data_IF_109856534511
#
_entry.id   IF_109856534511
#
_cell.length_a   1.000
_cell.length_b   1.000
_cell.length_c   1.000
_cell.angle_alpha   90.00
_cell.angle_beta   90.00
_cell.angle_gamma   90.00
#
_symmetry.space_group_name_H-M   'P 1'
#
loop_
_entity.id
_entity.type
_entity.pdbx_description
1 polymer ?
#
# COMPACT_ATOMS: atom_id res chain seq x y z
N UNK A 1 -0.05 12.12 -4.50
CA UNK A 1 -0.31 13.08 -5.57
C UNK A 1 -0.87 14.45 -4.98
N UNK A 2 -1.70 14.16 -3.94
CA UNK A 2 -2.90 15.16 -3.49
C UNK A 2 -2.01 16.29 -1.85
N UNK A 3 -0.78 16.04 -2.25
CA UNK A 3 -0.15 16.11 -0.51
C UNK A 3 -1.21 16.82 0.74
N UNK A 4 -1.95 15.43 1.31
CA UNK A 4 -2.01 15.34 2.09
C UNK A 4 -1.95 14.00 2.94
N UNK A 5 -2.47 13.63 3.71
CA UNK A 5 -2.39 12.53 5.01
C UNK A 5 -3.34 11.67 4.27
N UNK A 6 -2.86 10.12 4.39
CA UNK A 6 -3.98 9.19 3.99
C UNK A 6 -3.47 7.97 4.84
N UNK A 7 -4.98 7.33 5.61
CA UNK A 7 -4.19 6.37 6.33
C UNK A 7 -4.99 4.79 5.86
N UNK A 8 -4.37 4.14 5.38
CA UNK A 8 -4.45 2.20 5.20
C UNK A 8 -4.71 1.77 6.83
N UNK A 9 -5.49 1.75 7.20
CA UNK A 9 -6.06 0.54 8.16
C UNK A 9 -5.35 -0.84 8.13
N UNK A 10 -4.72 -1.14 9.07
CA UNK A 10 -4.79 -2.98 9.20
C UNK A 10 -6.02 -3.36 8.39
N UNK A 11 -5.89 -4.46 7.63
CA UNK A 11 -6.80 -4.99 7.43
C UNK A 11 -7.93 -5.94 8.50
N UNK A 12 -9.36 -5.55 7.89
CA UNK A 12 -10.59 -6.15 8.79
C UNK A 12 -10.59 -5.40 10.15
N UNK A 13 -9.91 -4.27 10.86
CA UNK A 13 -10.29 -3.47 12.03
C UNK A 13 -11.35 -2.54 11.18
N UNK A 14 -11.62 -1.64 9.64
CA UNK A 14 -12.53 -0.76 9.64
C UNK A 14 -13.54 -1.21 8.80
N UNK A 15 -14.94 -1.89 9.16
CA UNK A 15 -15.93 -2.76 8.80
C UNK A 15 -16.14 -1.94 6.99
N UNK A 16 -16.75 -2.69 5.84
CA UNK A 16 -16.62 -2.15 4.74
C UNK A 16 -18.73 -2.49 4.51
N UNK A 17 -19.26 -2.07 5.56
CA UNK A 17 -20.61 -2.26 5.21
C UNK A 17 -21.22 -1.09 5.25
N UNK A 18 -21.69 -0.65 3.92
CA UNK A 18 -22.17 0.26 3.72
C UNK A 18 -21.37 1.20 2.86
N UNK A 19 -20.66 0.41 2.11
CA UNK A 19 -19.29 1.01 1.34
C UNK A 19 -19.13 -0.19 0.38
N UNK A 20 -20.05 -1.29 0.28
CA UNK A 20 -20.04 -2.14 -0.88
C UNK A 20 -20.91 -1.65 -2.26
N UNK A 21 -20.76 -2.23 -2.83
CA UNK A 21 -21.21 -1.43 -4.37
C UNK A 21 -22.41 -2.45 -4.61
N UNK A 22 -22.47 -3.00 -4.11
CA UNK A 22 -23.50 -4.27 -4.13
C UNK A 22 -23.80 -4.62 -2.58
N UNK A 23 -25.38 -4.25 -2.19
CA UNK A 23 -25.57 -4.26 -0.67
C UNK A 23 -25.49 -6.24 -0.06
N UNK A 24 -25.46 -6.33 1.09
CA UNK A 24 -25.16 -7.55 1.81
C UNK A 24 -23.97 -8.57 0.72
N UNK A 25 -23.32 -7.91 0.14
CA UNK A 25 -22.01 -8.40 -0.20
C UNK A 25 -20.80 -9.16 1.08
N UNK A 26 -20.25 -9.96 1.04
CA UNK A 26 -19.07 -10.33 1.84
C UNK A 26 -18.29 -9.31 1.67
N UNK A 27 -17.32 -9.07 2.70
CA UNK A 27 -16.17 -8.03 2.39
C UNK A 27 -15.33 -8.52 1.36
N UNK A 28 -14.42 -7.61 0.70
CA UNK A 28 -13.78 -8.29 -0.24
C UNK A 28 -12.62 -8.39 -0.29
N UNK A 29 -11.63 -8.93 0.05
CA UNK A 29 -9.85 -9.25 -0.07
C UNK A 29 -9.58 -8.35 -0.39
N UNK A 30 -8.43 -7.55 0.12
CA UNK A 30 -7.57 -6.77 -0.12
C UNK A 30 -8.36 -5.61 -0.71
N UNK A 31 -9.38 -5.29 -0.40
CA UNK A 31 -10.40 -4.11 0.05
C UNK A 31 -10.03 -3.23 1.72
N UNK A 32 -9.52 -2.40 1.46
CA UNK A 32 -9.76 -1.73 2.61
C UNK A 32 -9.90 0.21 2.69
N UNK A 33 -11.39 0.57 3.64
CA UNK A 33 -11.40 1.65 3.63
C UNK A 33 -10.34 2.94 5.15
N UNK A 34 -10.18 3.64 4.47
CA UNK A 34 -9.07 4.52 5.67
C UNK A 34 -10.00 5.62 5.41
N UNK A 35 -9.49 6.45 6.37
CA UNK A 35 -9.24 8.17 6.14
C UNK A 35 -8.35 8.76 5.34
N UNK A 36 -8.52 9.63 4.87
CA UNK A 36 -7.88 11.18 4.31
C UNK A 36 -8.16 12.19 4.63
N UNK A 37 -7.04 13.29 5.13
CA UNK A 37 -7.17 13.76 6.01
C UNK A 37 -5.69 15.32 5.33
N UNK A 38 -6.15 16.59 5.88
CA UNK A 38 -5.06 17.97 6.22
C UNK A 38 -3.91 17.61 7.25
N UNK A 39 -3.97 16.80 8.15
CA UNK A 39 -3.56 16.16 9.30
C UNK A 39 -3.28 14.95 9.70
N UNK A 40 -1.73 14.47 10.44
CA UNK A 40 -2.41 13.50 11.05
C UNK A 40 -2.74 13.00 12.12
N UNK A 41 -3.29 14.69 13.14
CA UNK A 41 -4.60 14.04 14.32
C UNK A 41 -6.04 14.06 13.33
N UNK A 42 -6.07 14.68 12.29
CA UNK A 42 -7.88 14.39 12.25
C UNK A 42 -7.43 12.54 11.77
N UNK A 43 -6.47 12.23 11.35
CA UNK A 43 -6.19 11.09 10.61
C UNK A 43 -6.93 9.97 11.71
N UNK A 44 -5.97 10.07 13.13
CA UNK A 44 -6.20 9.63 13.83
C UNK A 44 -7.36 9.44 15.06
N UNK A 45 -8.17 10.98 14.65
CA UNK A 45 -9.66 11.18 14.85
C UNK A 45 -10.91 10.69 14.16
N UNK A 46 -10.40 10.44 12.88
CA UNK A 46 -11.42 9.41 12.11
C UNK A 46 -11.05 8.25 12.32
N UNK A 47 -9.73 7.52 12.00
CA UNK A 47 -9.75 5.96 12.46
C UNK A 47 -10.40 5.86 13.81
N UNK A 48 -10.29 6.62 15.02
CA UNK A 48 -11.09 5.85 16.11
C UNK A 48 -12.27 5.84 16.00
N UNK A 49 -13.13 6.93 15.26
CA UNK A 49 -14.38 6.31 15.05
C UNK A 49 -14.85 5.25 13.97
N UNK A 50 -13.73 4.95 12.94
CA UNK A 50 -14.31 3.95 11.48
C UNK A 50 -13.84 2.69 12.29
N UNK A 51 -13.26 2.62 12.91
CA UNK A 51 -12.53 1.29 13.57
C UNK A 51 -13.07 0.74 14.80
N UNK A 52 -13.58 -0.65 14.39
CA UNK A 52 -14.15 -1.78 15.12
C UNK A 52 -15.12 -2.77 14.41
N UNK A 53 -15.82 -3.54 15.04
CA UNK A 53 -16.78 -4.72 14.47
C UNK A 53 -17.76 -3.96 13.93
N UNK A 54 -18.05 -4.60 12.97
CA UNK A 54 -19.20 -4.46 11.96
C UNK A 54 -20.86 -4.42 13.07
N UNK A 55 -21.64 -3.61 12.89
CA UNK A 55 -22.98 -3.91 14.23
C UNK A 55 -23.47 -4.79 14.23
N UNK A 56 -23.76 -6.16 13.30
CA UNK A 56 -23.77 -7.54 13.52
C UNK A 56 -22.94 -8.67 14.39
N UNK A 57 -21.81 -7.71 14.19
CA UNK A 57 -19.72 -8.27 15.03
C UNK A 57 -19.96 -7.92 16.52
N UNK A 58 -20.17 -6.54 16.52
CA UNK A 58 -20.64 -5.79 18.29
C UNK A 58 -20.64 -6.36 18.99
N UNK A 59 -21.28 -7.72 18.84
CA UNK A 59 -22.41 -8.42 20.01
C UNK A 59 -21.21 -9.36 20.72
N UNK A 60 -19.91 -9.63 19.96
CA UNK A 60 -19.37 -10.56 19.80
C UNK A 60 -18.20 -10.46 20.20
N UNK A 61 -17.17 -9.03 19.77
CA UNK A 61 -16.01 -8.98 19.91
C UNK A 61 -15.97 -7.54 19.94
N UNK A 62 -15.05 -6.36 20.32
CA UNK A 62 -14.90 -5.36 20.21
C UNK A 62 -12.88 -4.89 20.04
N UNK A 63 -12.74 -4.17 18.67
CA UNK A 63 -11.12 -3.66 18.37
C UNK A 63 -10.75 -2.52 19.83
N UNK A 64 -9.57 -3.42 20.21
CA UNK A 64 -8.69 -2.54 21.17
C UNK A 64 -7.54 -1.81 20.53
N UNK A 65 -7.32 -1.40 19.83
CA UNK A 65 -5.86 -0.77 19.01
C UNK A 65 -5.15 -0.12 20.09
N UNK A 66 -3.97 -0.76 20.38
CA UNK A 66 -2.47 -0.09 21.22
C UNK A 66 -2.44 1.14 20.97
N UNK A 67 -2.68 2.12 21.77
CA UNK A 67 -2.17 3.67 21.35
C UNK A 67 -0.56 3.63 20.75
N UNK A 68 0.07 4.79 20.61
CA UNK A 68 1.28 5.24 20.30
C UNK A 68 1.87 4.75 21.26
N UNK A 69 3.27 4.03 21.20
CA UNK A 69 3.98 3.77 22.53
C UNK A 69 5.08 3.98 22.34
N UNK A 70 5.71 4.92 20.72
CA UNK A 70 6.94 5.26 20.48
C UNK A 70 6.00 7.13 20.09
N UNK A 71 7.00 8.03 20.99
CA UNK A 71 5.85 9.68 21.06
C UNK A 71 7.18 10.50 20.38
N UNK A 72 8.29 9.80 20.18
CA UNK A 72 9.84 11.07 19.58
C UNK A 72 10.44 9.97 18.53
N UNK A 73 10.82 10.95 17.86
CA UNK A 73 11.37 10.22 16.74
C UNK A 73 12.92 9.39 16.81
N UNK A 74 13.41 10.22 17.78
CA UNK A 74 14.45 9.78 18.65
C UNK A 74 14.55 8.33 18.75
N UNK A 75 13.20 7.80 19.28
CA UNK A 75 13.49 6.55 19.95
C UNK A 75 12.57 4.95 18.34
N UNK A 76 12.64 5.93 17.34
CA UNK A 76 12.69 4.73 16.41
C UNK A 76 13.45 4.15 15.64
N UNK A 77 13.61 2.45 15.55
CA UNK A 77 13.87 1.72 14.64
C UNK A 77 13.36 2.32 13.02
N UNK A 78 14.08 2.89 12.02
CA UNK A 78 13.48 2.93 10.89
C UNK A 78 14.33 2.79 9.57
N UNK A 79 13.48 1.76 8.57
CA UNK A 79 14.10 1.09 7.33
C UNK A 79 13.51 1.99 6.31
N UNK A 80 14.57 2.59 5.84
CA UNK A 80 14.54 3.42 4.51
C UNK A 80 14.23 2.28 3.16
N UNK A 81 13.33 2.09 2.68
CA UNK A 81 13.41 1.37 0.86
C UNK A 81 12.76 2.54 -0.20
N UNK A 82 13.98 3.37 -0.32
CA UNK A 82 13.47 4.59 -1.25
C UNK A 82 13.64 4.30 -2.57
N UNK A 83 13.90 3.05 -3.41
CA UNK A 83 13.76 2.40 -4.62
C UNK A 83 13.79 1.16 -4.89
N UNK A 84 12.98 0.06 -6.15
CA UNK A 84 13.70 -1.10 -6.39
C UNK A 84 13.88 -1.36 -7.78
N UNK A 85 14.68 -2.12 -7.92
CA UNK A 85 14.95 -2.66 -9.41
C UNK A 85 13.51 -3.53 -10.04
N UNK A 86 12.73 -3.74 -9.39
CA UNK A 86 11.46 -4.07 -9.90
C UNK A 86 10.07 -2.89 -10.21
N UNK A 87 10.39 -1.95 -9.49
CA UNK A 87 9.33 -0.66 -9.49
C UNK A 87 10.03 0.50 -9.17
N UNK A 88 11.24 1.03 -10.09
CA UNK A 88 12.26 1.81 -9.84
C UNK A 88 10.84 3.24 -9.97
N UNK A 89 11.56 4.19 -9.00
CA UNK A 89 10.92 5.63 -8.78
C UNK A 89 11.59 6.64 -9.67
N UNK A 90 11.11 7.57 -9.78
CA UNK A 90 11.80 8.73 -10.77
C UNK A 90 12.72 9.33 -9.07
N UNK A 91 13.77 9.40 -9.76
CA UNK A 91 14.63 10.26 -8.43
C UNK A 91 14.26 11.30 -7.64
N UNK A 92 13.28 12.28 -8.26
CA UNK A 92 13.60 13.19 -7.05
C UNK A 92 12.37 12.63 -6.06
N UNK A 93 11.75 11.01 -6.17
CA UNK A 93 11.28 10.59 -4.78
C UNK A 93 12.53 9.41 -4.45
N UNK A 94 13.16 9.05 -4.82
CA UNK A 94 14.23 8.59 -4.15
C UNK A 94 14.71 9.72 -3.23
N UNK A 95 15.52 10.44 -4.01
CA UNK A 95 16.03 11.61 -3.15
C UNK A 95 15.23 12.09 -1.73
N UNK A 96 14.12 12.60 -2.09
CA UNK A 96 13.13 12.68 -1.17
C UNK A 96 13.06 11.42 0.04
N UNK A 97 13.19 10.20 -0.36
CA UNK A 97 12.93 8.93 0.74
C UNK A 97 14.50 9.19 1.21
N UNK A 98 15.86 9.11 0.82
CA UNK A 98 16.70 9.26 1.44
C UNK A 98 17.08 10.90 2.28
N UNK A 99 16.28 11.65 2.02
CA UNK A 99 16.30 12.84 2.70
C UNK A 99 15.51 12.60 4.06
N UNK A 100 14.36 12.11 4.02
CA UNK A 100 13.64 11.86 5.48
C UNK A 100 14.62 10.74 6.04
N UNK A 101 15.20 9.92 5.65
CA UNK A 101 16.53 9.05 6.78
C UNK A 101 17.24 9.56 7.22
N UNK A 102 18.10 10.95 6.30
CA UNK A 102 18.62 11.50 6.71
C UNK A 102 18.51 12.45 7.95
N UNK A 103 17.38 13.22 7.78
CA UNK A 103 16.66 14.08 8.71
C UNK A 103 16.00 13.19 10.00
N UNK A 104 15.71 11.74 9.76
CA UNK A 104 15.53 10.89 10.86
C UNK A 104 17.13 11.00 12.07
N UNK A 105 18.11 9.93 11.04
CA UNK A 105 19.40 10.44 11.50
C UNK A 105 20.09 11.26 12.50
N UNK A 106 20.13 12.66 11.82
CA UNK A 106 19.62 13.80 12.50
C UNK A 106 19.09 14.31 13.63
N UNK A 107 18.25 13.58 13.72
CA UNK A 107 17.27 13.70 15.02
C UNK A 107 17.17 12.22 16.11
N UNK A 108 18.45 11.66 15.97
CA UNK A 108 18.78 10.87 16.45
C UNK A 108 18.34 9.19 16.53
N UNK A 109 17.02 8.87 15.54
CA UNK A 109 16.99 7.86 15.15
C UNK A 109 17.74 6.81 14.71
N UNK A 110 17.31 5.40 14.62
CA UNK A 110 17.98 4.61 14.01
C UNK A 110 18.28 4.22 12.77
N UNK A 111 18.59 4.54 11.78
CA UNK A 111 18.10 4.28 10.56
C UNK A 111 19.11 3.07 9.46
N UNK A 112 18.06 2.16 8.81
CA UNK A 112 19.08 1.63 8.00
C UNK A 112 18.66 1.53 6.89
N UNK A 113 19.26 1.88 5.23
CA UNK A 113 18.95 1.55 3.91
C UNK A 113 18.99 0.34 3.19
N UNK A 114 19.56 -0.70 4.01
CA UNK A 114 19.46 -1.86 3.59
C UNK A 114 18.59 -2.54 4.24
N UNK A 115 17.87 -2.64 5.36
CA UNK A 115 17.02 -3.70 5.97
C UNK A 115 16.00 -3.98 5.32
N UNK A 116 15.99 -5.02 4.55
CA UNK A 116 14.54 -5.74 3.85
C UNK A 116 13.87 -6.80 5.09
N UNK A 117 12.53 -6.87 4.64
CA UNK A 117 12.11 -7.99 4.92
C UNK A 117 12.87 -9.28 4.07
N UNK A 118 12.30 -10.38 4.81
CA UNK A 118 13.21 -11.92 4.20
C UNK A 118 11.90 -12.35 3.43
N UNK A 119 11.88 -12.49 2.15
CA UNK A 119 10.99 -13.15 1.20
C UNK A 119 11.45 -12.78 -0.62
N UNK A 120 10.84 -13.41 -1.27
CA UNK A 120 11.06 -13.62 -2.20
C UNK A 120 9.82 -12.22 -3.11
N UNK A 121 10.65 -10.95 -3.58
CA UNK A 121 9.66 -9.92 -3.80
C UNK A 121 9.01 -10.35 -5.51
N UNK A 122 9.84 -10.95 -6.20
CA UNK A 122 8.64 -11.05 -7.22
C UNK A 122 8.01 -12.30 -7.48
N UNK A 123 7.93 -13.65 -6.28
CA UNK A 123 7.02 -14.15 -5.70
C UNK A 123 5.71 -13.82 -5.31
N UNK A 124 6.18 -12.69 -4.40
CA UNK A 124 5.23 -11.75 -3.63
C UNK A 124 4.32 -11.47 -4.56
N UNK A 125 4.82 -10.91 -5.14
CA UNK A 125 4.37 -9.69 -6.18
C UNK A 125 3.40 -10.55 -7.37
N UNK A 126 4.08 -11.14 -7.86
CA UNK A 126 2.90 -12.45 -8.52
C UNK A 126 1.81 -13.25 -7.94
N UNK A 127 2.01 -13.55 -7.06
CA UNK A 127 0.84 -13.82 -5.66
C UNK A 127 -0.08 -12.69 -5.31
N UNK A 128 0.05 -11.64 -5.36
CA UNK A 128 -0.35 -10.59 -5.22
C UNK A 128 -1.19 -10.16 -6.56
N UNK A 129 -0.80 -10.67 -7.66
CA UNK A 129 -1.56 -9.78 -8.44
C UNK A 129 -2.32 -10.94 -9.22
N UNK A 130 -2.11 -12.25 -8.51
CA UNK A 130 -3.02 -13.47 -8.67
C UNK A 130 -4.21 -13.19 -7.61
N UNK A 131 -3.86 -12.49 -6.82
CA UNK A 131 -4.87 -12.74 -5.61
C UNK A 131 -6.22 -11.57 -6.03
N UNK A 132 -5.32 -10.40 -6.14
CA UNK A 132 -5.61 -9.07 -6.78
C UNK A 132 -7.26 -9.36 -8.25
N UNK A 133 -6.47 -10.11 -9.05
CA UNK A 133 -7.56 -10.28 -9.80
C UNK A 133 -8.12 -11.38 -10.21
N UNK A 134 -8.38 -11.96 -9.17
CA UNK A 134 -9.57 -13.35 -8.79
C UNK A 134 -10.34 -12.19 -8.20
N UNK A 135 -9.81 -11.49 -7.34
CA UNK A 135 -11.09 -10.58 -7.16
C UNK A 135 -11.61 -9.66 -7.86
N UNK A 136 -10.94 -9.01 -8.70
CA UNK A 136 -11.43 -8.00 -9.66
C UNK A 136 -12.54 -8.56 -11.26
N UNK A 137 -12.13 -9.74 -10.89
CA UNK A 137 -12.92 -10.85 -11.86
C UNK A 137 -14.04 -11.86 -11.00
N UNK A 138 -14.23 -11.15 -10.06
CA UNK A 138 -15.25 -12.22 -9.61
C UNK A 138 -16.83 -12.37 -9.95
N UNK A 139 -16.88 -10.75 -9.98
CA UNK A 139 -18.12 -10.03 -10.84
C UNK A 139 -18.41 -10.57 -12.93
N UNK A 140 -17.45 -11.37 -13.42
CA UNK A 140 -17.76 -11.46 -14.30
C UNK A 140 -18.92 -12.27 -14.86
N UNK A 141 -19.40 -12.34 -15.76
CA UNK A 141 -20.39 -12.93 -16.81
C UNK A 141 -20.07 -14.33 -17.12
N UNK A 142 -20.56 -15.58 -17.30
CA UNK A 142 -20.20 -16.99 -17.80
C UNK A 142 -19.47 -16.84 -19.12
N UNK A 143 -19.80 -15.68 -19.81
CA UNK A 143 -19.28 -15.64 -21.11
C UNK A 143 -18.04 -15.13 -21.20
N UNK A 144 -17.33 -14.10 -20.31
CA UNK A 144 -16.57 -13.28 -20.06
C UNK A 144 -15.41 -14.05 -19.33
N UNK A 145 -16.09 -15.68 -18.65
CA UNK A 145 -14.87 -16.48 -17.71
C UNK A 145 -14.79 -17.75 -18.82
N UNK A 146 -15.27 -18.10 -19.85
CA UNK A 146 -15.46 -19.18 -20.80
C UNK A 146 -14.59 -18.59 -21.72
N UNK A 147 -14.60 -17.59 -22.34
CA UNK A 147 -13.98 -16.65 -23.11
C UNK A 147 -12.09 -16.59 -22.93
N UNK A 148 -11.82 -16.24 -21.18
CA UNK A 148 -10.95 -16.41 -20.30
C UNK A 148 -10.39 -17.84 -20.31
N UNK A 149 -11.04 -19.12 -20.04
CA UNK A 149 -10.54 -19.93 -20.08
C UNK A 149 -9.83 -21.12 -21.19
N UNK A 150 -10.74 -20.54 -22.17
CA UNK A 150 -10.24 -20.57 -23.64
C UNK A 150 -8.82 -20.20 -24.21
N UNK A 151 -8.74 -18.59 -23.62
CA UNK A 151 -7.50 -18.09 -23.13
C UNK A 151 -6.06 -18.89 -22.63
N UNK A 152 -6.51 -19.09 -21.58
CA UNK A 152 -5.65 -19.71 -20.61
C UNK A 152 -5.16 -20.82 -20.93
N UNK A 153 -6.32 -21.72 -21.54
CA UNK A 153 -5.53 -22.80 -22.53
C UNK A 153 -4.50 -23.07 -23.65
N UNK A 154 -4.60 -21.67 -23.96
CA UNK A 154 -3.71 -21.87 -24.78
C UNK A 154 -2.27 -20.72 -24.28
N UNK A 155 -1.49 -20.89 -23.41
CA UNK A 155 -1.05 -20.05 -22.62
C UNK A 155 0.04 -21.53 -22.68
N UNK A 156 1.43 -21.00 -23.07
CA UNK A 156 2.24 -22.16 -22.38
C UNK A 156 2.33 -22.16 -20.55
N UNK A 157 2.63 -22.99 -20.60
CA UNK A 157 2.88 -23.60 -18.79
C UNK A 157 3.70 -23.04 -17.63
N UNK A 158 4.30 -22.11 -18.06
CA UNK A 158 5.81 -21.82 -17.95
C UNK A 158 5.69 -20.22 -18.09
N UNK A 159 4.54 -19.81 -18.97
CA UNK A 159 4.45 -18.19 -19.10
C UNK A 159 4.49 -17.52 -17.77
N UNK A 160 5.40 -16.54 -17.50
CA UNK A 160 4.97 -15.71 -16.01
C UNK A 160 5.00 -14.10 -16.37
N UNK A 161 4.64 -14.44 -17.77
CA UNK A 161 4.79 -12.79 -17.84
C UNK A 161 3.26 -12.41 -17.63
N UNK A 162 2.94 -10.81 -17.06
CA UNK A 162 1.86 -10.51 -16.42
C UNK A 162 0.63 -10.70 -16.77
N UNK A 163 0.85 -10.30 -18.27
CA UNK A 163 -0.68 -11.24 -19.06
C UNK A 163 -1.10 -12.27 -18.92
N UNK A 164 -0.25 -13.83 -18.90
CA UNK A 164 -0.27 -14.76 -18.29
C UNK A 164 -0.96 -14.77 -17.08
N UNK A 165 -0.37 -14.65 -16.01
CA UNK A 165 -0.70 -14.50 -14.53
C UNK A 165 -2.37 -13.72 -14.27
N UNK A 166 -2.19 -12.59 -14.55
CA UNK A 166 -3.39 -12.26 -14.91
C UNK A 166 -4.55 -12.56 -15.18
N UNK A 167 -4.47 -13.53 -16.62
CA UNK A 167 -5.22 -14.20 -17.13
C UNK A 167 -5.55 -15.82 -16.22
N UNK A 168 -4.62 -16.35 -15.61
CA UNK A 168 -4.89 -17.36 -14.72
C UNK A 168 -5.58 -17.23 -13.54
N UNK A 169 -5.62 -16.21 -13.09
CA UNK A 169 -6.20 -15.38 -12.10
C UNK A 169 -7.72 -15.30 -12.23
N UNK A 170 -8.02 -14.60 -12.93
CA UNK A 170 -9.40 -13.93 -13.73
C UNK A 170 -10.08 -16.06 -13.60
N UNK A 171 -10.10 -16.64 -13.78
CA UNK A 171 -10.27 -18.27 -13.93
C UNK A 171 -10.05 -18.94 -13.16
N UNK A 172 -9.25 -18.76 -11.90
CA UNK A 172 -8.53 -19.13 -10.68
C UNK A 172 -9.62 -20.45 -10.05
N UNK A 173 -8.99 -21.43 -9.62
CA UNK A 173 -9.72 -22.01 -8.74
C UNK A 173 -9.82 -21.72 -7.63
N UNK A 174 -11.12 -22.09 -6.71
CA UNK A 174 -11.00 -21.99 -5.31
C UNK A 174 -10.04 -22.61 -4.63
N UNK A 175 -9.08 -23.84 -4.89
CA UNK A 175 -8.26 -24.78 -4.45
C UNK A 175 -7.00 -24.00 -4.51
N UNK A 176 -7.15 -23.28 -5.76
CA UNK A 176 -5.36 -22.43 -6.20
C UNK A 176 -5.53 -21.02 -5.73
N UNK A 177 -6.76 -20.71 -5.37
CA UNK A 177 -6.71 -19.59 -4.59
C UNK A 177 -6.60 -19.61 -3.00
N UNK A 178 -6.57 -20.75 -2.14
CA UNK A 178 -6.36 -21.24 -1.47
C UNK A 178 -5.14 -21.61 -0.92
N UNK A 179 -4.06 -21.69 -2.23
CA UNK A 179 -2.66 -22.28 -2.21
C UNK A 179 -2.25 -20.79 -2.03
N UNK A 180 -2.77 -19.72 -3.09
CA UNK A 180 -2.35 -18.61 -2.87
C UNK A 180 -2.04 -17.78 -2.04
N UNK A 181 -3.30 -17.90 -0.83
CA UNK A 181 -3.73 -17.39 0.42
C UNK A 181 -2.88 -17.82 1.32
N UNK A 182 -1.89 -19.16 0.76
CA UNK A 182 -1.26 -19.72 1.76
C UNK A 182 0.17 -18.97 1.69
N UNK A 183 0.61 -18.54 0.47
CA UNK A 183 1.56 -17.99 0.36
C UNK A 183 1.64 -16.59 0.87
N UNK A 184 0.52 -16.08 1.00
CA UNK A 184 0.51 -15.10 1.42
C UNK A 184 0.50 -14.69 2.97
N UNK A 185 0.17 -15.84 3.51
CA UNK A 185 -0.05 -16.08 5.20
C UNK A 185 1.52 -16.26 5.43
N UNK A 186 2.61 -16.44 4.75
CA UNK A 186 3.95 -16.86 4.41
C UNK A 186 4.73 -15.75 4.90
N UNK A 187 4.04 -15.12 3.74
CA UNK A 187 4.71 -13.33 3.27
C UNK A 187 4.29 -12.53 4.88
N UNK A 188 3.14 -13.05 5.62
CA UNK A 188 2.85 -11.94 6.47
C UNK A 188 3.59 -12.37 7.51
N UNK A 189 4.43 -13.63 7.74
CA UNK A 189 5.17 -13.96 8.66
C UNK A 189 6.57 -13.37 8.64
N UNK A 190 6.85 -13.09 7.09
CA UNK A 190 8.21 -12.59 6.98
C UNK A 190 8.16 -10.95 7.57
N UNK A 191 7.06 -10.59 6.75
CA UNK A 191 6.51 -9.01 7.69
C UNK A 191 7.09 -8.52 9.45
N UNK A 192 6.45 -9.74 10.13
CA UNK A 192 6.22 -10.27 11.24
C UNK A 192 7.54 -10.15 11.96
N UNK A 193 8.64 -10.71 11.16
CA UNK A 193 9.62 -11.09 11.91
C UNK A 193 10.21 -9.40 11.59
N UNK A 194 10.28 -8.88 10.50
CA UNK A 194 11.38 -7.87 9.88
C UNK A 194 10.32 -6.76 11.01
N UNK A 195 9.67 -6.87 11.34
CA UNK A 195 8.46 -5.79 13.01
C UNK A 195 9.26 -6.21 14.01
N UNK A 196 10.17 -7.15 14.36
CA UNK A 196 10.44 -7.25 15.53
C UNK A 196 11.85 -6.69 15.68
N UNK A 197 12.98 -6.32 14.73
CA UNK A 197 13.50 -5.13 14.74
C UNK A 197 13.45 -3.68 13.75
N UNK A 198 12.19 -3.69 13.46
CA UNK A 198 12.32 -2.29 13.43
C UNK A 198 10.48 -1.69 13.01
N UNK A 199 10.54 -0.64 13.70
CA UNK A 199 9.57 -0.02 14.34
C UNK A 199 8.64 0.47 13.01
N UNK A 200 9.40 1.24 11.85
CA UNK A 200 8.66 1.38 11.04
C UNK A 200 9.60 0.92 9.30
N UNK A 201 8.89 1.20 8.37
CA UNK A 201 9.64 1.20 7.02
C UNK A 201 9.08 2.34 6.64
N UNK A 202 9.67 2.96 5.70
CA UNK A 202 9.33 4.18 4.95
C UNK A 202 9.54 3.89 3.22
N UNK A 203 8.51 3.90 2.19
CA UNK A 203 8.78 4.12 1.49
C UNK A 203 8.11 4.75 0.09
N UNK A 204 8.45 4.39 -0.92
CA UNK A 204 7.58 5.13 -2.03
C UNK A 204 5.50 4.72 -1.68
N UNK A 205 5.06 5.59 -2.24
CA UNK A 205 3.73 5.22 -2.38
C UNK A 205 3.41 5.31 -3.87
N UNK A 206 4.36 6.03 -5.11
CA UNK A 206 4.05 5.86 -6.12
C UNK A 206 5.33 6.30 -6.97
N UNK A 207 5.31 5.68 -8.33
CA UNK A 207 6.95 6.03 -8.62
C UNK A 207 7.07 7.15 -9.04
N UNK A 208 6.21 7.96 -9.06
CA UNK A 208 6.44 9.67 -9.87
C UNK A 208 5.63 10.70 -8.86
N UNK A 209 5.71 11.70 -9.07
CA UNK A 209 4.52 12.75 -8.82
C UNK A 209 3.53 12.93 -9.35
N UNK A 210 2.59 13.37 -9.68
CA UNK A 210 1.22 13.45 -10.65
C UNK A 210 1.27 13.64 -11.78
N UNK A 211 1.31 13.09 -12.93
CA UNK A 211 1.40 13.53 -14.22
C UNK A 211 -0.16 13.52 -14.99
N UNK A 212 -0.31 13.60 -16.23
CA UNK A 212 -1.06 13.88 -17.00
C UNK A 212 -2.15 12.79 -17.56
N UNK A 213 -3.34 13.20 -17.40
CA UNK A 213 -4.63 11.94 -17.57
C UNK A 213 -4.41 11.51 -19.02
N UNK A 214 -4.49 10.22 -18.98
CA UNK A 214 -4.12 9.07 -19.90
C UNK A 214 -5.66 8.59 -19.88
N UNK A 215 -6.15 9.14 -21.28
CA UNK A 215 -7.42 8.44 -21.63
C UNK A 215 -7.33 6.68 -22.46
N UNK A 216 -6.60 6.69 -22.87
CA UNK A 216 -5.97 5.39 -23.59
C UNK A 216 -6.78 4.09 -22.19
N UNK A 217 -7.11 2.74 -23.23
CA UNK A 217 -7.28 1.42 -22.49
C UNK A 217 -5.89 1.38 -21.39
N UNK A 218 -5.99 1.23 -19.54
CA UNK A 218 -5.71 0.74 -18.79
C UNK A 218 -4.59 -0.29 -19.30
N UNK A 219 -4.52 -1.05 -20.20
CA UNK A 219 -3.75 -2.13 -21.14
C UNK A 219 -2.33 -1.31 -22.02
N UNK A 220 -2.53 0.13 -22.18
CA UNK A 220 -2.20 0.67 -23.35
C UNK A 220 -0.47 1.62 -22.62
N UNK A 221 -1.19 2.09 -21.24
CA UNK A 221 -0.96 3.34 -20.47
C UNK A 221 0.38 2.77 -20.24
N UNK A 222 1.46 3.75 -19.98
CA UNK A 222 2.99 3.53 -19.16
C UNK A 222 3.42 4.90 -18.61
N UNK A 223 3.62 4.63 -17.46
CA UNK A 223 4.13 5.91 -16.65
C UNK A 223 5.61 6.13 -17.17
N UNK A 224 5.47 7.23 -17.40
CA UNK A 224 6.90 8.12 -17.17
C UNK A 224 8.24 8.07 -16.03
N UNK A 225 8.87 7.43 -15.72
CA UNK A 225 9.84 7.66 -15.13
C UNK A 225 11.15 7.71 -15.05
N UNK A 226 11.66 9.46 -14.85
CA UNK A 226 12.12 9.84 -15.51
C UNK A 226 12.12 9.90 -16.90
N UNK A 227 13.26 9.70 -17.78
CA UNK A 227 12.94 9.42 -19.37
C UNK A 227 12.94 8.08 -19.69
N UNK A 228 12.56 7.11 -18.84
CA UNK A 228 12.19 5.69 -19.35
C UNK A 228 10.68 5.36 -18.94
N UNK A 229 9.92 4.65 -20.14
CA UNK A 229 8.81 4.23 -20.44
C UNK A 229 8.64 3.00 -19.35
N UNK A 230 7.76 2.99 -18.05
CA UNK A 230 7.43 1.95 -17.55
C UNK A 230 6.05 1.31 -18.20
N UNK A 231 5.40 -0.05 -17.41
CA UNK A 231 4.31 -0.12 -17.95
C UNK A 231 3.79 0.44 -16.12
N UNK A 232 2.28 0.66 -16.92
CA UNK A 232 1.48 1.94 -15.55
C UNK A 232 0.98 0.83 -14.44
N UNK A 233 0.88 -0.37 -14.61
CA UNK A 233 0.69 -0.67 -13.19
C UNK A 233 1.91 -1.01 -12.72
N UNK A 234 3.40 -1.20 -12.80
CA UNK A 234 4.38 -1.25 -12.08
C UNK A 234 4.79 -0.80 -10.74
N UNK A 235 4.37 0.30 -10.84
CA UNK A 235 4.31 0.96 -9.84
C UNK A 235 3.35 0.63 -8.41
N UNK A 236 2.22 -0.25 -8.46
CA UNK A 236 1.41 -0.80 -8.05
C UNK A 236 2.11 -1.66 -6.98
N UNK A 237 3.62 -1.95 -7.37
CA UNK A 237 4.36 -2.78 -6.14
C UNK A 237 4.81 -2.26 -4.57
N UNK A 238 4.27 -0.74 -5.12
CA UNK A 238 4.60 0.09 -3.22
C UNK A 238 3.52 -0.21 -2.78
N UNK A 239 2.37 -0.27 -2.98
CA UNK A 239 0.96 0.12 -2.42
C UNK A 239 0.58 -1.72 -2.20
N UNK A 240 1.11 -2.64 -3.65
CA UNK A 240 0.65 -3.94 -3.63
C UNK A 240 1.49 -4.58 -1.96
N UNK A 241 2.80 -4.41 -1.99
CA UNK A 241 3.15 -5.29 -0.86
C UNK A 241 3.22 -5.08 0.15
N UNK A 242 2.22 -4.02 0.69
CA UNK A 242 1.61 -3.52 1.98
C UNK A 242 0.00 -4.05 1.98
N UNK A 243 -0.96 -3.73 1.02
CA UNK A 243 -2.40 -4.29 0.58
C UNK A 243 -2.03 -5.65 0.86
N UNK A 244 -1.02 -6.67 0.31
CA UNK A 244 -1.05 -7.92 0.25
C UNK A 244 -0.81 -8.49 2.13
N UNK A 245 -0.25 -7.92 2.33
CA UNK A 245 0.05 -8.54 3.72
C UNK A 245 -0.44 -7.73 4.92
N UNK A 246 -1.60 -7.28 4.73
CA UNK A 246 -2.80 -6.88 5.42
C UNK A 246 -2.20 -5.39 6.58
N UNK A 247 -1.12 -5.13 5.96
CA UNK A 247 -0.02 -3.91 7.12
C UNK A 247 -0.96 -2.37 7.28
N UNK A 248 -0.93 -1.98 7.98
CA UNK A 248 -1.38 -0.74 8.05
C UNK A 248 -0.08 0.33 7.37
N UNK A 249 -0.53 1.62 6.88
CA UNK A 249 0.44 2.59 6.17
C UNK A 249 -0.06 3.85 6.46
N UNK A 250 0.53 4.78 6.66
CA UNK A 250 -0.04 6.19 6.61
C UNK A 250 0.75 6.72 5.25
N UNK A 251 -0.24 7.76 4.63
CA UNK A 251 1.12 8.37 3.28
C UNK A 251 1.02 9.25 4.15
N UNK A 252 2.18 10.27 4.11
CA UNK A 252 2.15 11.95 4.79
C UNK A 252 2.57 12.43 3.45
N UNK A 253 2.81 14.00 3.38
CA UNK A 253 3.67 14.97 2.64
C UNK A 253 4.77 14.87 3.15
N UNK A 254 5.81 15.16 1.80
CA UNK A 254 7.22 15.52 2.05
C UNK A 254 7.71 16.41 1.99
N UNK A 255 6.79 17.94 0.94
CA UNK A 255 7.27 18.62 0.55
C UNK A 255 6.86 18.97 -1.19
N UNK A 256 7.51 19.74 -2.26
CA UNK A 256 6.85 19.67 -3.07
C UNK A 256 7.90 19.67 -4.23
N UNK A 257 8.02 19.08 -5.45
CA UNK A 257 8.95 18.48 -6.43
C UNK A 257 9.71 19.93 -7.04
N UNK A 258 10.51 19.89 -8.04
CA UNK A 258 11.10 20.81 -8.30
C UNK A 258 9.98 21.93 -8.94
N UNK A 259 8.74 20.77 -9.77
CA UNK A 259 7.79 21.57 -10.63
C UNK A 259 6.68 22.06 -10.06
N UNK A 260 6.28 22.09 -7.94
CA UNK A 260 5.55 22.13 -7.22
C UNK A 260 4.92 21.56 -7.44
N UNK A 261 4.88 20.16 -7.71
CA UNK A 261 3.77 18.73 -7.61
C UNK A 261 4.42 18.42 -5.82
N UNK A 262 3.40 17.73 -5.56
CA UNK A 262 3.32 17.17 -3.84
C UNK A 262 4.17 16.03 -4.30
N UNK A 263 4.93 15.62 -3.08
CA UNK A 263 5.93 14.52 -3.12
C UNK A 263 5.34 13.54 -1.68
N UNK A 264 4.53 12.60 -1.88
CA UNK A 264 4.09 11.60 -0.70
C UNK A 264 4.80 10.58 -0.44
N UNK A 265 4.91 10.19 0.61
CA UNK A 265 5.62 8.71 1.35
C UNK A 265 5.09 7.83 2.14
N UNK A 266 5.24 7.02 2.60
CA UNK A 266 4.11 6.00 3.36
C UNK A 266 5.03 5.53 4.20
N UNK A 267 4.77 5.68 5.58
CA UNK A 267 5.14 4.93 6.88
C UNK A 267 4.38 3.89 7.12
N UNK A 268 4.94 2.47 7.66
CA UNK A 268 4.21 1.38 7.23
C UNK A 268 5.09 0.44 8.42
N UNK A 269 3.86 -0.11 9.22
CA UNK A 269 3.97 -0.49 10.67
C UNK A 269 3.63 -2.16 11.02
N UNK A 270 4.03 -3.00 12.07
CA UNK A 270 3.70 -4.06 12.35
C UNK A 270 1.82 -4.15 12.01
N UNK A 271 0.88 -5.21 12.13
CA UNK A 271 -0.50 -5.12 12.30
C UNK A 271 -0.99 -4.91 13.17
N UNK A 272 -2.26 -3.69 13.49
CA UNK A 272 -2.53 -3.54 14.65
C UNK A 272 -1.91 -2.10 15.23
N UNK A 273 -0.36 -1.82 14.48
CA UNK A 273 0.39 -0.85 15.19
C UNK A 273 -0.43 1.01 14.30
N UNK A 274 -1.67 0.39 13.72
CA UNK A 274 -2.03 2.19 12.90
C UNK A 274 -1.75 3.21 13.67
N UNK A 275 -1.64 3.69 14.63
CA UNK A 275 -1.60 4.68 15.70
C UNK A 275 -0.10 4.75 15.53
N UNK A 276 0.50 3.87 15.37
CA UNK A 276 2.31 4.17 15.32
C UNK A 276 2.58 4.82 13.83
N UNK A 277 2.07 3.74 12.92
CA UNK A 277 2.09 5.17 11.63
C UNK A 277 1.87 6.40 11.61
N UNK A 278 0.42 6.76 12.23
CA UNK A 278 -0.13 7.80 12.39
C UNK A 278 0.85 8.48 13.10
N UNK A 279 1.49 8.75 13.85
CA UNK A 279 2.22 9.24 15.03
C UNK A 279 3.60 9.30 14.71
N UNK A 280 3.86 8.61 13.57
CA UNK A 280 5.66 8.76 13.19
C UNK A 280 5.15 9.71 12.41
N UNK A 281 4.43 9.88 11.58
CA UNK A 281 3.87 10.49 10.56
C UNK A 281 3.32 12.07 10.51
N UNK A 282 3.36 11.84 11.78
CA UNK A 282 2.76 13.70 12.93
C UNK A 282 4.20 14.02 12.59
N UNK A 283 5.26 13.38 13.94
CA UNK A 283 6.12 13.89 14.64
C UNK A 283 7.38 14.30 13.05
N UNK A 284 7.12 13.70 12.24
CA UNK A 284 7.93 13.86 10.99
C UNK A 284 7.73 15.15 10.67
N UNK A 285 6.47 15.04 10.21
CA UNK A 285 6.04 16.34 9.41
C UNK A 285 5.97 17.61 10.25
N UNK A 286 6.34 17.80 11.77
CA UNK A 286 6.25 18.63 12.39
C UNK A 286 7.80 19.35 12.20
N UNK A 287 9.01 18.47 11.63
CA UNK A 287 9.88 18.80 11.54
C UNK A 287 10.09 19.26 9.76
N UNK A 288 9.67 18.49 9.09
CA UNK A 288 9.58 18.56 7.80
C UNK A 288 9.06 19.42 7.16
N UNK A 289 7.59 20.12 7.72
CA UNK A 289 6.28 20.38 7.19
C UNK A 289 5.65 19.59 6.49
N UNK A 290 4.33 19.70 6.95
CA UNK A 290 2.90 18.94 6.69
C UNK A 290 2.12 19.59 5.61
N UNK A 291 1.21 19.20 5.45
CA UNK A 291 -0.14 19.61 4.57
C UNK A 291 -0.03 20.98 4.04
N UNK A 292 0.25 21.46 2.52
CA UNK A 292 0.19 22.85 2.42
C UNK A 292 -0.85 23.14 1.61
N UNK A 293 -1.95 23.78 1.75
CA UNK A 293 -2.63 24.31 1.04
C UNK A 293 -1.99 24.85 -0.86
N UNK A 294 -2.29 24.04 -1.77
CA UNK A 294 -2.49 24.96 -2.74
C UNK A 294 -2.81 26.31 -3.05
N UNK A 295 -1.89 26.84 -3.54
CA UNK A 295 -1.76 28.80 -3.50
C UNK A 295 -2.92 29.01 -4.34
N UNK A 296 -3.77 28.61 -5.27
CA UNK A 296 -5.34 29.04 -6.15
C UNK A 296 -6.58 28.11 -5.42
N UNK A 297 -6.38 27.65 -4.02
CA UNK A 297 -7.07 27.53 -3.18
C UNK A 297 -6.53 27.29 -2.01
N UNK A 298 -6.73 28.65 -1.14
CA UNK A 298 -5.87 28.42 0.16
C UNK A 298 -6.33 28.30 1.39
#
# INVERSE_FOLDING_TARGET
FCGVYGHKPTYGIVPMQGHELVANQPETDLAVCGPLARSADDLKLALSIMAGPAEREALGWSLNLPAADITTLKDFRVAVWATDPMAPVAKEVEDRSMQVGAVLERLGAQVSYDARPNFDLDGAMRNYQTLLNSVMTAAWDDQAVAQMQTKVAALQPDDMSLEAVNARAAVLSHRDWIRSNSRREKLRHAWADFFNDWDILICPQMATTAFSHDHRPLSERTLLVDNEQQPYFQQLMWAGMIVNAYLPSTVFPTGLSAEGLPIGLQAVSAPFRDYRCIEFAKLLTEQMGGFSAPTAYP
#
